data_IF_590805180655
#
_entry.id   IF_590805180655
#
_cell.length_a   1.000
_cell.length_b   1.000
_cell.length_c   1.000
_cell.angle_alpha   90.00
_cell.angle_beta   90.00
_cell.angle_gamma   90.00
#
_symmetry.space_group_name_H-M   'P 1'
#
loop_
_entity.id
_entity.type
_entity.pdbx_description
1 polymer ?
#
# COMPACT_ATOMS: atom_id res chain seq x y z
N UNK A 1 7.12 29.48 66.65
CA UNK A 1 6.05 29.44 65.98
C UNK A 1 6.34 29.08 64.77
N UNK A 2 5.19 28.32 64.03
CA UNK A 2 5.19 27.47 63.13
C UNK A 2 4.73 28.26 61.72
N UNK A 3 5.16 27.72 60.89
CA UNK A 3 4.98 28.62 59.25
C UNK A 3 3.86 27.62 59.15
N UNK A 4 3.02 28.16 57.80
CA UNK A 4 2.47 27.55 56.47
C UNK A 4 3.61 27.83 55.34
N UNK A 5 3.92 26.49 54.63
CA UNK A 5 4.20 26.10 53.93
C UNK A 5 2.49 26.29 52.56
N UNK A 6 2.94 27.27 51.15
CA UNK A 6 1.52 26.92 50.23
C UNK A 6 1.94 26.42 49.36
N UNK A 7 0.97 25.78 48.59
CA UNK A 7 1.42 25.65 46.83
C UNK A 7 1.40 26.56 46.28
N UNK A 8 1.99 26.64 44.94
CA UNK A 8 1.66 27.77 43.88
C UNK A 8 -0.16 28.51 43.89
N UNK A 9 -1.11 27.47 43.98
CA UNK A 9 -2.21 27.62 43.93
C UNK A 9 -2.96 28.48 45.22
N UNK A 10 -1.93 28.82 46.16
CA UNK A 10 -2.26 29.21 47.44
C UNK A 10 -3.27 28.59 48.40
N UNK A 11 -3.00 26.96 48.17
CA UNK A 11 -3.61 26.49 49.23
C UNK A 11 -2.36 25.95 50.25
N UNK A 12 -2.76 25.45 51.72
CA UNK A 12 -1.90 25.27 52.13
C UNK A 12 -1.39 23.51 52.36
N UNK A 13 0.57 23.35 51.88
CA UNK A 13 0.62 22.66 51.95
C UNK A 13 1.03 21.75 52.85
N UNK A 14 1.47 22.36 53.81
CA UNK A 14 1.78 22.22 54.91
C UNK A 14 2.16 23.03 56.62
N UNK A 15 2.13 22.90 57.84
CA UNK A 15 2.11 23.76 58.34
C UNK A 15 3.50 23.04 59.28
N UNK A 16 4.82 24.30 59.53
CA UNK A 16 6.04 23.09 59.82
C UNK A 16 6.18 23.93 61.47
N UNK A 17 6.38 23.12 62.18
CA UNK A 17 6.34 23.34 63.68
C UNK A 17 7.90 23.47 63.97
N UNK A 18 8.65 24.01 64.97
CA UNK A 18 9.80 24.40 65.19
C UNK A 18 10.06 23.38 65.69
N UNK A 19 11.37 23.29 65.69
CA UNK A 19 12.46 21.57 65.79
C UNK A 19 11.85 20.29 65.33
N UNK A 20 11.23 20.90 64.07
CA UNK A 20 11.18 19.42 63.30
C UNK A 20 11.24 19.69 61.79
N UNK A 21 11.75 18.27 61.18
CA UNK A 21 11.48 18.40 59.79
C UNK A 21 10.59 17.57 59.27
N UNK A 22 9.62 17.88 58.67
CA UNK A 22 8.56 17.52 57.55
C UNK A 22 8.86 16.94 56.35
N UNK A 23 8.77 15.52 56.43
CA UNK A 23 9.02 14.64 55.36
C UNK A 23 7.83 14.01 54.29
N UNK A 24 6.62 14.67 54.69
CA UNK A 24 5.52 14.10 54.16
C UNK A 24 5.89 14.25 52.28
N UNK A 25 6.21 15.68 52.00
CA UNK A 25 6.97 15.51 50.74
C UNK A 25 8.30 14.82 50.01
N UNK A 26 8.27 14.72 48.79
CA UNK A 26 9.47 14.17 48.00
C UNK A 26 10.67 14.87 48.16
N UNK A 27 10.26 16.31 49.06
CA UNK A 27 11.57 17.34 49.47
C UNK A 27 10.91 17.31 50.82
N UNK A 28 11.96 17.36 52.21
CA UNK A 28 11.70 17.66 53.35
C UNK A 28 11.64 19.24 53.63
N UNK A 29 10.61 19.78 54.46
CA UNK A 29 10.69 20.99 55.21
C UNK A 29 11.22 21.52 56.39
N UNK A 30 11.68 22.02 56.47
CA UNK A 30 12.49 22.39 57.73
C UNK A 30 12.24 23.39 58.93
N UNK A 31 11.66 23.16 60.14
CA UNK A 31 11.42 24.12 61.01
C UNK A 31 12.11 24.73 61.09
N UNK A 32 11.68 26.03 62.10
CA UNK A 32 12.73 27.19 63.14
C UNK A 32 13.23 26.03 64.23
N UNK A 33 14.82 26.80 64.23
CA UNK A 33 15.87 25.97 65.46
C UNK A 33 16.29 24.54 64.96
N UNK A 34 15.98 24.19 63.99
CA UNK A 34 16.67 22.58 63.16
C UNK A 34 18.15 22.53 63.38
N UNK A 35 19.10 22.06 64.13
CA UNK A 35 20.35 22.08 63.94
C UNK A 35 20.99 21.23 62.09
N UNK A 36 20.08 21.27 62.01
CA UNK A 36 21.03 19.96 60.44
C UNK A 36 20.25 20.37 59.58
N UNK A 37 19.77 21.68 59.17
CA UNK A 37 18.64 22.16 58.25
C UNK A 37 19.84 22.77 57.13
N UNK A 38 21.14 22.78 57.09
CA UNK A 38 22.23 23.05 55.93
C UNK A 38 22.27 21.85 55.21
N UNK A 39 22.50 20.52 55.85
CA UNK A 39 22.14 19.27 55.03
C UNK A 39 20.98 18.91 54.60
N UNK A 40 19.92 18.94 54.91
CA UNK A 40 18.04 18.87 54.48
C UNK A 40 18.43 19.82 53.39
N UNK A 41 18.80 20.99 53.13
CA UNK A 41 18.40 22.06 52.25
C UNK A 41 18.91 21.69 51.15
N UNK A 42 20.31 21.09 51.25
CA UNK A 42 21.31 20.97 50.18
C UNK A 42 20.61 19.63 49.62
N UNK A 43 20.35 18.64 50.22
CA UNK A 43 19.92 17.10 49.62
C UNK A 43 18.25 17.48 48.94
N UNK A 44 17.68 18.28 49.54
CA UNK A 44 16.42 18.74 48.31
C UNK A 44 17.14 20.09 47.31
N UNK A 45 17.92 20.63 47.20
CA UNK A 45 18.48 20.97 46.02
C UNK A 45 18.76 19.69 45.16
N UNK A 46 19.72 18.69 45.57
CA UNK A 46 20.02 17.92 44.65
C UNK A 46 18.92 17.25 44.14
N UNK A 47 17.73 16.83 44.97
CA UNK A 47 16.37 15.99 44.59
C UNK A 47 15.71 16.88 43.90
N UNK A 48 15.59 18.04 43.93
CA UNK A 48 15.43 18.76 42.42
C UNK A 48 16.23 18.88 41.58
N UNK A 49 17.23 18.98 41.19
CA UNK A 49 18.50 18.90 40.33
C UNK A 49 18.36 17.42 39.57
N UNK A 50 17.84 16.39 39.86
CA UNK A 50 17.97 14.80 39.53
C UNK A 50 16.66 14.50 39.30
N UNK A 51 16.10 15.44 39.77
CA UNK A 51 13.99 14.90 39.30
C UNK A 51 13.95 14.21 40.16
N UNK A 52 14.21 13.71 41.71
CA UNK A 52 13.85 12.64 42.47
C UNK A 52 14.29 11.18 42.03
N UNK A 53 15.54 11.22 41.11
CA UNK A 53 16.06 10.08 40.42
C UNK A 53 16.19 8.59 41.73
N UNK A 54 15.26 7.84 41.32
CA UNK A 54 14.94 6.25 42.03
C UNK A 54 14.98 5.46 41.76
N UNK A 55 15.23 4.23 42.17
CA UNK A 55 14.66 2.90 41.56
C UNK A 55 13.05 2.73 42.24
N UNK A 56 12.70 3.59 43.08
CA UNK A 56 11.07 3.66 43.74
C UNK A 56 10.55 4.80 43.58
N UNK A 57 9.56 4.85 43.17
CA UNK A 57 8.91 5.97 43.06
C UNK A 57 8.42 7.02 44.30
N UNK A 58 8.06 8.37 44.27
CA UNK A 58 7.85 9.21 45.25
C UNK A 58 6.29 8.18 46.24
N UNK A 59 6.21 8.52 47.75
CA UNK A 59 5.40 7.63 48.24
C UNK A 59 4.02 8.80 48.36
N UNK A 60 4.41 10.27 48.30
CA UNK A 60 3.54 11.24 48.21
C UNK A 60 3.76 12.27 46.78
N UNK A 61 3.89 11.67 46.06
CA UNK A 61 4.27 12.96 44.55
C UNK A 61 3.06 14.08 45.12
N UNK A 62 3.32 15.33 44.46
CA UNK A 62 2.57 16.42 44.38
C UNK A 62 2.39 16.44 42.77
N UNK A 63 1.03 16.71 42.44
CA UNK A 63 0.45 16.92 40.85
C UNK A 63 1.63 18.38 40.13
N UNK A 64 2.04 17.65 39.03
CA UNK A 64 2.93 18.26 37.93
C UNK A 64 4.47 17.94 38.90
N UNK A 65 4.28 17.23 39.71
CA UNK A 65 5.80 16.58 40.18
C UNK A 65 7.03 15.63 39.03
N UNK A 66 8.25 15.43 39.02
CA UNK A 66 8.98 15.04 37.95
C UNK A 66 9.55 14.10 38.56
N UNK A 67 9.75 13.09 38.24
CA UNK A 67 10.62 11.67 38.80
C UNK A 67 11.35 11.05 37.86
N UNK A 68 12.59 11.09 37.82
CA UNK A 68 13.23 9.73 36.63
C UNK A 68 13.48 8.54 37.42
N UNK A 69 12.75 7.38 36.90
CA UNK A 69 13.31 6.11 37.17
C UNK A 69 14.48 5.57 36.55
N UNK A 70 15.27 5.83 37.40
CA UNK A 70 16.35 5.23 37.47
C UNK A 70 16.63 3.60 38.13
N UNK A 71 15.54 2.94 37.90
CA UNK A 71 15.80 1.40 37.81
C UNK A 71 15.88 1.28 36.46
N UNK A 72 16.32 -0.31 36.65
CA UNK A 72 16.49 -1.05 35.21
C UNK A 72 15.13 -1.53 34.77
N UNK A 73 13.92 -1.48 35.46
CA UNK A 73 12.67 -1.87 35.03
C UNK A 73 11.79 -0.97 35.30
N UNK A 74 10.56 -1.11 34.39
CA UNK A 74 9.18 -0.33 34.76
C UNK A 74 8.64 -0.08 35.64
N UNK A 75 8.93 0.78 36.95
CA UNK A 75 8.18 1.67 38.04
C UNK A 75 6.90 2.25 37.48
N UNK A 76 5.52 2.04 37.91
CA UNK A 76 4.27 3.07 38.15
C UNK A 76 4.34 3.59 36.76
N UNK A 77 4.41 2.90 36.05
CA UNK A 77 4.56 2.99 34.27
C UNK A 77 5.69 3.93 33.37
N UNK A 78 6.31 4.32 34.26
CA UNK A 78 7.43 5.18 34.08
C UNK A 78 9.07 4.00 33.56
N UNK A 79 9.00 4.07 32.16
CA UNK A 79 10.25 3.04 31.94
C UNK A 79 11.83 3.52 32.33
N UNK A 80 12.32 2.51 31.99
CA UNK A 80 13.51 2.36 32.74
C UNK A 80 14.52 3.61 32.06
N UNK A 81 15.55 4.47 32.91
CA UNK A 81 15.89 5.50 32.51
C UNK A 81 15.35 6.64 31.93
N UNK A 82 14.10 6.83 32.08
CA UNK A 82 12.95 7.83 31.68
C UNK A 82 12.39 8.59 32.29
N UNK A 83 11.88 9.78 32.04
CA UNK A 83 11.50 10.71 33.07
C UNK A 83 9.38 10.38 33.18
N UNK A 84 9.34 11.22 34.27
CA UNK A 84 7.65 11.02 34.31
C UNK A 84 7.00 11.98 34.95
N UNK A 85 5.66 12.26 34.71
CA UNK A 85 5.09 13.38 35.68
C UNK A 85 4.19 13.48 36.21
N UNK A 86 3.75 13.31 37.80
CA UNK A 86 2.97 12.99 38.35
C UNK A 86 1.18 14.06 37.77
N UNK A 87 0.36 13.25 37.42
CA UNK A 87 -0.87 14.27 37.41
C UNK A 87 -2.05 14.17 38.57
N UNK A 88 -1.34 13.78 39.29
CA UNK A 88 -2.47 13.80 41.44
C UNK A 88 -2.89 12.76 41.07
N UNK A 89 -2.88 11.73 40.43
CA UNK A 89 -3.22 9.73 40.59
C UNK A 89 -2.15 9.08 40.31
N UNK A 90 -1.64 9.45 39.44
CA UNK A 90 -0.09 8.43 38.40
C UNK A 90 0.90 8.95 37.93
N UNK A 91 1.64 8.53 37.81
CA UNK A 91 3.16 8.74 36.92
C UNK A 91 2.51 8.28 35.94
N UNK A 92 2.61 9.58 34.89
CA UNK A 92 2.64 9.81 33.01
C UNK A 92 4.14 9.71 32.42
N UNK A 93 4.27 9.15 31.85
CA UNK A 93 6.01 9.11 31.02
C UNK A 93 5.75 10.15 29.87
N UNK A 94 6.64 11.59 30.31
CA UNK A 94 7.48 12.56 29.55
C UNK A 94 8.36 12.38 27.75
N UNK A 95 7.66 11.67 27.04
CA UNK A 95 7.68 11.55 26.19
C UNK A 95 9.35 10.32 25.51
N UNK A 96 9.02 10.02 24.66
CA UNK A 96 10.01 9.37 24.06
C UNK A 96 9.32 8.17 22.80
N UNK A 97 9.49 8.38 21.30
CA UNK A 97 9.37 7.25 20.43
C UNK A 97 10.64 6.41 20.97
N UNK A 98 10.35 4.89 21.42
CA UNK A 98 11.23 3.86 21.22
C UNK A 98 12.16 4.32 19.95
N UNK A 99 13.57 4.20 19.94
CA UNK A 99 14.05 4.02 18.67
C UNK A 99 15.91 3.18 18.59
N UNK A 100 14.90 1.91 17.88
CA UNK A 100 15.83 0.86 18.31
C UNK A 100 15.96 0.09 17.37
N UNK A 101 16.36 -0.99 17.15
CA UNK A 101 16.27 -1.75 15.85
C UNK A 101 15.92 -3.34 16.55
N UNK A 102 15.51 -3.31 17.71
CA UNK A 102 15.06 -4.93 18.59
C UNK A 102 13.71 -4.18 19.24
N UNK A 103 12.81 -4.90 19.54
CA UNK A 103 11.30 -4.21 20.10
C UNK A 103 11.98 -3.71 21.26
N UNK A 104 11.02 -2.85 22.03
CA UNK A 104 11.11 -2.35 23.60
C UNK A 104 10.58 -3.43 24.38
N UNK A 105 11.24 -3.70 25.20
CA UNK A 105 10.24 -4.89 26.18
C UNK A 105 9.36 -4.73 26.97
N UNK A 106 8.91 -2.89 27.51
CA UNK A 106 8.15 -2.97 28.64
C UNK A 106 7.20 -1.71 28.05
N UNK A 107 6.41 -1.55 26.67
CA UNK A 107 5.83 -0.48 26.48
C UNK A 107 4.53 -0.31 27.16
N UNK A 108 3.67 0.78 27.03
CA UNK A 108 2.80 1.25 27.34
C UNK A 108 2.15 1.65 25.98
N UNK A 109 0.51 1.46 26.28
CA UNK A 109 -0.24 1.37 25.80
C UNK A 109 -0.18 3.16 24.70
N UNK A 110 -0.28 3.41 23.64
CA UNK A 110 0.24 4.18 22.54
C UNK A 110 1.73 4.87 22.59
N UNK A 111 2.76 4.48 23.07
CA UNK A 111 3.77 4.29 22.90
C UNK A 111 4.63 3.87 21.23
N UNK A 112 5.09 5.30 21.04
CA UNK A 112 5.87 5.15 19.26
C UNK A 112 7.16 3.99 19.94
N UNK A 113 7.23 3.30 18.64
CA UNK A 113 8.45 2.32 18.39
C UNK A 113 9.02 2.92 16.92
N UNK A 114 9.92 3.49 16.26
CA UNK A 114 10.98 3.54 15.39
C UNK A 114 11.97 2.23 15.47
N UNK A 115 11.36 1.33 13.96
CA UNK A 115 12.34 0.08 14.00
C UNK A 115 13.69 0.28 13.33
N UNK A 116 14.59 0.56 13.73
CA UNK A 116 15.51 1.18 13.28
C UNK A 116 16.43 0.52 11.98
N UNK A 117 15.84 -1.75 12.38
CA UNK A 117 16.44 -2.26 11.04
C UNK A 117 15.53 -2.14 9.79
N UNK A 118 14.27 -1.95 10.10
CA UNK A 118 13.08 -1.90 9.11
C UNK A 118 12.75 -0.39 8.78
N UNK A 119 13.47 0.28 9.09
CA UNK A 119 12.92 2.21 8.76
C UNK A 119 11.55 2.07 9.23
N UNK A 120 10.71 1.11 9.95
CA UNK A 120 9.57 1.71 10.19
C UNK A 120 8.91 2.00 11.97
N UNK A 121 8.00 3.28 11.74
CA UNK A 121 7.30 3.25 12.99
C UNK A 121 6.01 2.77 13.13
N UNK A 122 5.94 1.99 14.63
CA UNK A 122 5.08 1.41 15.58
C UNK A 122 4.22 1.89 16.26
N UNK A 123 3.30 1.54 16.94
CA UNK A 123 2.68 1.83 18.27
C UNK A 123 1.81 0.87 18.55
N UNK A 124 2.27 0.79 19.78
CA UNK A 124 1.61 -0.15 21.16
C UNK A 124 0.58 -0.27 21.12
N UNK A 125 -0.14 -1.07 21.17
CA UNK A 125 -1.68 -1.08 21.39
C UNK A 125 -2.45 -1.56 22.55
N UNK A 126 -1.11 -2.50 23.78
CA UNK A 126 -1.67 -2.63 24.76
C UNK A 126 -1.35 -4.25 24.54
N UNK A 127 -1.23 -4.73 23.71
CA UNK A 127 -0.88 -6.37 23.10
C UNK A 127 0.73 -6.29 22.59
N UNK A 128 0.61 -5.36 21.29
CA UNK A 128 1.49 -6.02 20.32
C UNK A 128 2.05 -4.59 19.92
N UNK A 129 3.32 -4.57 19.48
CA UNK A 129 3.23 -3.04 18.47
C UNK A 129 2.85 -2.96 17.06
N UNK A 130 1.74 -2.57 16.43
CA UNK A 130 0.98 -2.64 15.36
C UNK A 130 2.18 -1.56 14.44
N UNK A 131 2.08 -1.73 13.03
CA UNK A 131 2.95 -1.19 12.44
C UNK A 131 1.68 0.07 11.65
N UNK A 132 2.43 1.57 11.47
CA UNK A 132 1.94 2.71 11.11
C UNK A 132 2.84 3.04 9.66
N UNK A 133 3.86 2.64 9.57
CA UNK A 133 4.49 2.62 8.30
C UNK A 133 5.88 3.13 8.22
N UNK A 134 6.70 2.95 6.92
CA UNK A 134 6.01 2.47 5.53
C UNK A 134 5.57 1.36 6.03
N UNK A 135 4.24 0.30 4.82
CA UNK A 135 4.31 -1.37 4.60
C UNK A 135 5.14 -1.79 3.76
N UNK A 136 5.93 -1.59 3.85
CA UNK A 136 7.24 -2.13 3.39
C UNK A 136 8.38 -2.04 4.48
N UNK A 137 9.85 -3.04 4.44
CA UNK A 137 10.78 -2.82 5.51
C UNK A 137 12.07 -2.16 4.71
N UNK A 138 12.97 -1.61 4.93
CA UNK A 138 14.19 -0.62 3.95
C UNK A 138 14.97 -1.85 3.62
N UNK A 139 15.07 -3.61 4.27
CA UNK A 139 15.85 -4.43 3.71
C UNK A 139 15.59 -5.33 2.40
N UNK A 140 14.22 -5.02 2.21
CA UNK A 140 13.46 -5.60 1.13
C UNK A 140 12.42 -4.54 0.07
N UNK A 141 13.16 -3.07 -0.02
CA UNK A 141 12.67 -2.44 -0.77
C UNK A 141 11.55 -1.41 -0.67
N UNK A 142 11.39 -0.19 -1.68
CA UNK A 142 10.01 0.19 -1.61
C UNK A 142 8.82 -0.80 -2.47
N UNK A 143 7.99 -1.23 -1.44
CA UNK A 143 6.73 -2.32 -2.17
C UNK A 143 5.17 -1.22 -1.64
N UNK A 144 4.45 -1.92 -2.73
CA UNK A 144 3.02 -1.60 -3.02
C UNK A 144 2.88 -0.31 -3.54
N UNK A 145 1.18 0.14 -3.16
CA UNK A 145 0.99 1.12 -4.35
C UNK A 145 1.31 2.61 -3.15
N UNK A 146 1.80 3.46 -4.43
CA UNK A 146 2.09 4.94 -3.13
C UNK A 146 1.82 6.07 -4.41
N UNK A 147 1.01 6.85 -4.07
CA UNK A 147 0.46 7.92 -4.41
C UNK A 147 2.09 9.08 -4.64
N UNK A 148 2.30 9.80 -5.77
CA UNK A 148 3.28 10.39 -6.18
C UNK A 148 2.67 11.36 -7.26
N UNK A 149 3.20 12.71 -6.79
CA UNK A 149 2.84 13.65 -7.43
C UNK A 149 4.13 13.88 -8.79
N UNK A 150 3.41 13.61 -10.05
CA UNK A 150 4.46 14.22 -11.39
C UNK A 150 3.71 15.09 -12.50
N UNK A 151 4.69 15.84 -12.84
CA UNK A 151 4.49 16.52 -13.91
C UNK A 151 4.66 16.57 -15.39
N UNK A 152 3.25 17.43 -16.01
CA UNK A 152 3.80 16.86 -17.32
C UNK A 152 4.53 18.19 -18.37
N UNK A 153 4.96 18.15 -19.33
CA UNK A 153 5.79 18.85 -20.05
C UNK A 153 4.53 20.20 -20.18
N UNK A 154 3.62 20.59 -20.21
CA UNK A 154 2.52 21.75 -19.63
C UNK A 154 2.76 22.04 -18.21
N UNK A 155 3.88 21.33 -17.64
CA UNK A 155 3.73 22.52 -16.22
C UNK A 155 2.64 21.85 -15.21
N UNK A 156 1.80 21.43 -15.59
CA UNK A 156 0.50 20.70 -14.77
C UNK A 156 0.73 19.73 -13.92
N UNK A 157 0.51 19.54 -12.86
CA UNK A 157 0.61 18.52 -11.96
C UNK A 157 -0.66 17.66 -11.59
N UNK A 158 0.38 16.03 -11.91
CA UNK A 158 -1.24 15.41 -11.47
C UNK A 158 -0.93 14.16 -10.53
N UNK A 159 -1.86 13.51 -9.66
CA UNK A 159 -1.65 12.49 -8.93
C UNK A 159 -1.46 11.46 -9.52
N UNK A 160 -0.99 10.27 -9.39
CA UNK A 160 -0.73 9.08 -9.90
C UNK A 160 -0.82 8.13 -8.46
N UNK A 161 -1.20 6.88 -8.70
CA UNK A 161 -0.75 5.73 -7.85
C UNK A 161 0.61 5.29 -8.66
N UNK A 162 1.24 4.72 -8.34
CA UNK A 162 2.52 3.98 -8.56
C UNK A 162 2.80 2.41 -8.03
N UNK A 163 2.92 1.53 -8.57
CA UNK A 163 2.82 0.18 -7.68
C UNK A 163 4.16 -0.19 -8.07
N UNK A 164 4.79 0.06 -6.73
CA UNK A 164 6.07 -0.86 -6.70
C UNK A 164 6.41 -2.17 -6.56
N UNK A 165 7.35 -3.06 -6.98
CA UNK A 165 7.70 -4.36 -6.44
C UNK A 165 9.10 -4.18 -6.41
N UNK A 166 9.49 -4.38 -4.89
CA UNK A 166 10.95 -4.84 -5.02
C UNK A 166 11.99 -5.63 -5.66
N UNK A 167 12.87 -5.52 -6.44
CA UNK A 167 13.48 -6.39 -6.73
C UNK A 167 14.93 -7.09 -6.40
N UNK A 168 14.36 -8.79 -5.76
CA UNK A 168 15.24 -9.31 -5.17
C UNK A 168 17.17 -9.39 -5.57
N UNK A 169 17.57 -9.27 -4.34
CA UNK A 169 18.96 -9.40 -4.54
C UNK A 169 19.38 -10.42 -5.39
N UNK A 170 18.81 -11.13 -6.02
CA UNK A 170 19.35 -12.15 -7.31
C UNK A 170 18.98 -11.92 -8.31
N UNK A 171 18.40 -10.71 -8.89
CA UNK A 171 18.10 -10.26 -10.64
C UNK A 171 19.40 -9.16 -10.20
N UNK A 172 19.77 -8.82 -11.65
CA UNK A 172 20.94 -7.93 -12.12
C UNK A 172 20.24 -6.73 -11.73
N UNK A 173 20.93 -5.61 -10.82
CA UNK A 173 20.29 -4.50 -10.20
C UNK A 173 19.30 -4.60 -9.04
N UNK A 174 19.40 -5.82 -8.48
CA UNK A 174 18.88 -5.94 -7.21
C UNK A 174 19.31 -6.20 -5.83
N UNK A 175 18.52 -5.67 -4.88
CA UNK A 175 19.69 -5.50 -3.73
C UNK A 175 18.20 -4.72 -2.80
N UNK A 176 18.93 -4.81 -1.63
CA UNK A 176 17.82 -4.68 -0.65
C UNK A 176 16.95 -2.79 -0.94
N UNK A 177 17.46 -2.10 -1.74
CA UNK A 177 16.95 -0.67 -1.56
C UNK A 177 16.73 -0.67 -3.17
N UNK A 178 16.16 -1.99 -3.88
CA UNK A 178 16.03 -1.73 -5.59
C UNK A 178 14.59 -1.74 -5.54
N UNK A 179 13.69 -1.03 -5.99
CA UNK A 179 12.53 -1.45 -6.63
C UNK A 179 12.18 -0.87 -7.89
N UNK A 180 11.28 -1.70 -8.77
CA UNK A 180 10.56 -1.48 -10.20
C UNK A 180 9.47 -1.13 -10.02
N UNK A 181 8.82 0.70 -10.52
CA UNK A 181 7.40 0.56 -11.32
C UNK A 181 6.70 -0.40 -11.94
N UNK A 182 6.03 -1.24 -11.73
CA UNK A 182 5.80 -1.97 -12.77
C UNK A 182 4.16 -1.61 -13.17
N UNK A 183 3.47 -0.89 -12.63
CA UNK A 183 2.55 -0.14 -13.18
C UNK A 183 2.21 1.23 -12.82
N UNK A 184 1.43 1.94 -13.23
CA UNK A 184 0.82 3.48 -13.06
C UNK A 184 -0.96 3.22 -13.05
N UNK A 185 -1.48 4.01 -12.21
CA UNK A 185 -2.86 4.13 -12.06
C UNK A 185 -2.97 6.19 -12.00
N UNK A 186 -4.07 5.99 -13.16
CA UNK A 186 -4.69 7.56 -12.94
C UNK A 186 -5.76 8.15 -13.48
N UNK A 187 -5.99 8.76 -13.40
CA UNK A 187 -7.83 9.53 -13.18
C UNK A 187 -7.77 10.43 -14.67
N UNK A 188 -6.65 10.69 -14.90
CA UNK A 188 -6.60 12.34 -15.83
C UNK A 188 -6.33 11.52 -17.32
N UNK A 189 -6.41 12.17 -18.18
CA UNK A 189 -6.69 12.61 -19.76
C UNK A 189 -5.23 12.61 -20.24
N UNK A 190 -4.66 11.36 -21.49
CA UNK A 190 -3.69 11.41 -21.69
C UNK A 190 -2.87 12.35 -21.64
N UNK A 191 -1.84 12.65 -21.05
CA UNK A 191 -0.67 13.39 -20.92
C UNK A 191 0.90 12.89 -20.74
N UNK A 192 2.01 13.67 -21.54
CA UNK A 192 3.63 13.77 -21.58
C UNK A 192 4.28 13.80 -20.20
N UNK A 193 4.76 13.25 -19.31
CA UNK A 193 5.81 13.74 -18.69
C UNK A 193 6.85 14.58 -18.70
N UNK A 194 7.08 15.45 -17.70
CA UNK A 194 8.45 16.33 -18.01
C UNK A 194 9.39 15.53 -17.82
N UNK A 195 10.83 15.88 -18.34
CA UNK A 195 12.00 15.31 -17.78
C UNK A 195 12.37 15.18 -16.50
N UNK A 196 11.54 15.84 -15.84
CA UNK A 196 12.23 15.71 -14.28
C UNK A 196 11.34 14.47 -13.80
N UNK A 197 10.29 15.02 -13.93
CA UNK A 197 8.85 13.37 -13.29
C UNK A 197 9.16 12.22 -14.71
N UNK A 198 10.11 11.91 -15.65
CA UNK A 198 10.10 11.13 -16.29
C UNK A 198 11.23 9.58 -15.07
N UNK A 199 10.64 7.88 -15.42
CA UNK A 199 10.92 7.01 -14.29
C UNK A 199 10.84 6.02 -15.42
N UNK A 200 11.36 4.96 -14.95
CA UNK A 200 11.50 3.43 -16.20
C UNK A 200 10.17 3.23 -16.67
N UNK A 201 9.87 2.70 -18.23
CA UNK A 201 9.02 2.23 -18.50
C UNK A 201 7.64 3.41 -18.71
N UNK A 202 7.90 4.84 -18.57
CA UNK A 202 6.57 5.35 -18.39
C UNK A 202 7.19 6.93 -18.97
N UNK A 203 6.73 7.12 -20.32
CA UNK A 203 6.99 8.79 -20.72
C UNK A 203 5.67 9.47 -20.74
N UNK A 204 4.84 8.37 -21.14
CA UNK A 204 3.10 9.08 -20.90
C UNK A 204 2.00 8.34 -20.36
N UNK A 205 1.20 9.09 -19.68
CA UNK A 205 0.46 8.30 -18.42
C UNK A 205 -0.99 8.75 -18.62
N UNK A 206 -1.83 7.58 -19.04
CA UNK A 206 -3.53 7.56 -19.42
C UNK A 206 -4.20 7.15 -18.45
N UNK A 207 -5.40 7.32 -18.25
CA UNK A 207 -6.13 6.94 -17.33
C UNK A 207 -6.59 5.62 -17.66
N UNK A 208 -6.96 5.06 -16.50
CA UNK A 208 -7.02 3.84 -15.92
C UNK A 208 -5.48 3.10 -15.44
N UNK A 209 -5.39 2.52 -15.38
CA UNK A 209 -4.14 1.27 -14.68
C UNK A 209 -3.00 0.90 -16.06
N UNK A 210 -1.83 1.46 -16.06
CA UNK A 210 -1.19 1.24 -17.57
C UNK A 210 0.08 0.22 -16.53
N UNK A 211 0.58 -1.03 -17.49
CA UNK A 211 1.96 -1.61 -17.04
C UNK A 211 2.72 -1.36 -17.74
N UNK A 212 4.23 -1.38 -17.04
CA UNK A 212 5.53 -0.66 -17.49
C UNK A 212 5.87 -1.69 -19.11
N UNK A 213 5.96 -0.86 -19.38
CA UNK A 213 6.67 -1.37 -21.29
C UNK A 213 8.70 -1.39 -20.87
N UNK A 214 8.98 -1.19 -20.07
CA UNK A 214 10.41 -1.32 -19.80
C UNK A 214 10.30 -2.51 -18.09
N UNK A 215 11.69 -2.35 -18.01
CA UNK A 215 11.99 -3.29 -16.80
C UNK A 215 11.56 -4.45 -16.22
N UNK A 216 9.99 -4.46 -16.51
CA UNK A 216 9.60 -6.00 -16.11
C UNK A 216 9.45 -6.86 -18.10
N UNK A 217 9.72 -7.65 -18.24
CA UNK A 217 9.50 -8.62 -19.29
C UNK A 217 8.04 -9.20 -19.30
N UNK A 218 7.44 -8.91 -19.97
CA UNK A 218 6.15 -9.66 -20.85
C UNK A 218 4.88 -9.43 -19.23
N UNK A 219 5.11 -7.98 -18.88
CA UNK A 219 4.40 -7.58 -18.38
C UNK A 219 2.80 -7.40 -19.07
N UNK A 220 1.74 -8.19 -18.33
CA UNK A 220 0.52 -8.38 -18.90
C UNK A 220 0.04 -8.56 -17.98
N UNK A 221 -1.38 -7.90 -18.44
CA UNK A 221 -2.29 -8.56 -16.75
C UNK A 221 -2.66 -9.91 -16.93
N UNK A 222 -2.44 -10.76 -16.37
CA UNK A 222 -2.52 -12.03 -16.07
C UNK A 222 -3.65 -12.77 -15.16
N UNK A 223 -4.69 -13.26 -15.91
CA UNK A 223 -5.66 -13.32 -14.83
C UNK A 223 -6.64 -14.11 -15.68
N UNK A 224 -7.33 -15.59 -14.94
CA UNK A 224 -8.40 -16.18 -15.50
C UNK A 224 -9.58 -15.82 -15.74
N UNK A 225 -10.18 -15.20 -16.57
CA UNK A 225 -11.41 -14.51 -16.93
C UNK A 225 -12.25 -15.70 -16.95
N UNK A 226 -13.01 -16.12 -15.78
CA UNK A 226 -14.71 -17.15 -15.83
C UNK A 226 -15.17 -16.28 -17.02
N UNK A 227 -15.91 -15.47 -16.93
CA UNK A 227 -16.36 -14.32 -17.82
C UNK A 227 -15.78 -13.02 -18.38
N UNK A 228 -15.90 -12.83 -19.59
CA UNK A 228 -15.88 -10.99 -20.12
C UNK A 228 -17.29 -10.18 -20.46
N UNK A 229 -17.25 -9.88 -19.20
CA UNK A 229 -18.94 -8.80 -19.63
C UNK A 229 -19.94 -9.56 -19.46
N UNK A 230 -19.36 -10.80 -18.41
CA UNK A 230 -21.16 -11.51 -18.65
C UNK A 230 -20.66 -12.64 -19.22
N UNK A 231 -20.20 -12.85 -20.16
CA UNK A 231 -19.81 -13.51 -21.04
C UNK A 231 -18.72 -14.75 -21.16
N UNK A 232 -18.82 -15.88 -21.03
CA UNK A 232 -18.05 -17.44 -20.76
C UNK A 232 -16.87 -17.41 -22.42
N UNK A 233 -15.97 -17.88 -21.80
CA UNK A 233 -15.35 -18.32 -23.03
C UNK A 233 -15.41 -18.86 -24.02
N UNK A 234 -16.93 -20.01 -23.67
CA UNK A 234 -17.71 -20.46 -24.42
C UNK A 234 -18.65 -20.24 -25.57
N UNK A 235 -18.85 -18.85 -25.22
CA UNK A 235 -20.01 -17.98 -26.00
C UNK A 235 -19.46 -17.15 -26.89
N UNK A 236 -18.11 -17.70 -27.09
CA UNK A 236 -17.38 -16.53 -28.68
C UNK A 236 -17.12 -18.00 -29.10
N UNK A 237 -16.60 -17.68 -30.74
CA UNK A 237 -16.32 -18.73 -31.43
C UNK A 237 -14.96 -18.62 -31.97
N UNK A 238 -14.44 -19.88 -31.50
CA UNK A 238 -12.47 -20.20 -31.68
C UNK A 238 -11.99 -19.83 -32.97
N UNK A 239 -10.99 -18.90 -32.84
CA UNK A 239 -10.36 -18.55 -33.92
C UNK A 239 -9.33 -19.43 -34.33
N UNK A 240 -8.59 -20.80 -33.56
CA UNK A 240 -7.78 -21.51 -33.72
C UNK A 240 -8.33 -22.83 -33.25
N UNK A 241 -9.54 -23.23 -33.40
CA UNK A 241 -10.09 -24.53 -32.47
C UNK A 241 -11.42 -24.65 -33.39
N UNK A 242 -11.68 -26.03 -33.74
CA UNK A 242 -13.46 -26.61 -34.00
C UNK A 242 -14.17 -25.68 -33.53
N UNK A 243 -15.68 -24.92 -33.84
CA UNK A 243 -16.20 -24.68 -33.25
C UNK A 243 -18.12 -24.90 -33.96
N UNK A 244 -18.92 -24.75 -32.80
CA UNK A 244 -20.21 -25.36 -33.65
C UNK A 244 -21.10 -24.37 -32.73
N UNK A 245 -21.69 -23.59 -33.77
CA UNK A 245 -23.04 -22.72 -33.84
C UNK A 245 -24.68 -23.75 -33.40
N UNK A 246 -25.12 -23.28 -31.94
CA UNK A 246 -26.12 -24.14 -32.25
C UNK A 246 -27.36 -22.90 -32.51
N UNK A 247 -27.37 -21.93 -32.48
CA UNK A 247 -28.14 -20.62 -32.41
C UNK A 247 -27.78 -20.17 -33.87
N UNK A 248 -28.39 -19.26 -34.72
CA UNK A 248 -28.13 -18.46 -36.06
C UNK A 248 -27.25 -17.75 -35.87
N UNK A 249 -26.15 -18.14 -37.17
CA UNK A 249 -25.32 -17.11 -37.37
C UNK A 249 -25.56 -15.90 -38.72
N UNK A 250 -25.76 -14.82 -38.17
CA UNK A 250 -26.05 -13.49 -39.12
C UNK A 250 -24.79 -12.44 -39.39
N UNK A 251 -24.69 -12.50 -40.97
CA UNK A 251 -23.45 -12.05 -41.39
C UNK A 251 -24.31 -10.12 -41.88
N UNK A 252 -24.21 -9.60 -41.24
CA UNK A 252 -24.64 -8.16 -41.35
C UNK A 252 -24.08 -7.05 -42.05
N UNK A 253 -23.03 -7.59 -43.39
CA UNK A 253 -22.04 -6.91 -43.76
C UNK A 253 -22.53 -7.06 -45.26
N UNK A 254 -22.04 -6.27 -46.03
CA UNK A 254 -22.17 -6.35 -47.46
C UNK A 254 -21.19 -7.36 -48.44
N UNK A 255 -20.24 -7.58 -47.43
CA UNK A 255 -18.93 -8.08 -48.04
C UNK A 255 -19.03 -10.10 -47.69
N UNK A 256 -19.83 -9.67 -46.84
CA UNK A 256 -20.56 -11.33 -46.39
C UNK A 256 -19.54 -11.99 -45.96
N UNK A 257 -20.12 -13.59 -46.47
CA UNK A 257 -18.80 -14.84 -45.73
C UNK A 257 -18.45 -15.66 -46.66
N UNK A 258 -17.06 -15.47 -45.96
CA UNK A 258 -15.67 -16.12 -46.68
C UNK A 258 -15.64 -16.99 -46.34
N UNK A 259 -15.13 -18.60 -46.82
CA UNK A 259 -14.88 -19.82 -46.42
C UNK A 259 -13.41 -20.61 -47.22
N UNK A 260 -12.35 -20.92 -46.48
CA UNK A 260 -11.37 -21.56 -47.26
C UNK A 260 -10.66 -20.31 -47.05
N UNK A 261 -9.00 -21.27 -46.60
CA UNK A 261 -7.77 -20.58 -46.35
C UNK A 261 -7.43 -19.41 -47.00
N UNK A 262 -7.92 -19.27 -48.53
CA UNK A 262 -7.31 -18.47 -49.52
C UNK A 262 -9.13 -17.95 -49.73
N UNK A 263 -9.48 -17.85 -49.12
CA UNK A 263 -11.46 -16.91 -48.86
C UNK A 263 -12.00 -17.88 -50.40
N UNK A 264 -11.79 -19.50 -50.82
CA UNK A 264 -12.27 -19.86 -51.97
C UNK A 264 -13.85 -19.64 -52.38
N UNK A 265 -14.77 -19.63 -51.22
CA UNK A 265 -16.19 -19.70 -51.36
C UNK A 265 -16.29 -18.31 -50.44
N UNK A 266 -17.40 -17.46 -51.67
CA UNK A 266 -17.71 -16.25 -50.87
C UNK A 266 -19.37 -16.00 -51.26
N UNK A 267 -19.78 -15.72 -50.10
CA UNK A 267 -21.54 -14.81 -50.30
C UNK A 267 -21.80 -13.57 -49.79
N UNK A 268 -22.03 -12.80 -50.91
CA UNK A 268 -21.78 -11.63 -50.51
C UNK A 268 -23.10 -10.75 -51.45
N UNK A 269 -23.35 -9.60 -50.90
CA UNK A 269 -24.75 -8.43 -51.36
C UNK A 269 -23.54 -7.39 -51.96
N UNK A 270 -24.38 -7.07 -53.57
CA UNK A 270 -24.06 -5.80 -54.15
C UNK A 270 -25.32 -5.65 -54.73
N UNK A 271 -25.62 -4.00 -53.94
CA UNK A 271 -26.73 -3.48 -53.99
C UNK A 271 -27.87 -4.24 -53.84
N UNK A 272 -29.25 -4.75 -54.60
CA UNK A 272 -29.71 -5.57 -54.47
C UNK A 272 -29.44 -7.37 -54.27
N UNK A 273 -28.18 -7.67 -54.99
CA UNK A 273 -28.11 -8.98 -55.41
C UNK A 273 -27.36 -9.72 -55.28
N UNK A 274 -27.48 -11.00 -54.47
CA UNK A 274 -26.76 -11.65 -53.91
C UNK A 274 -25.69 -12.76 -54.85
N UNK A 275 -24.57 -12.75 -54.13
CA UNK A 275 -23.71 -13.37 -55.13
C UNK A 275 -22.76 -14.88 -54.48
N UNK A 276 -22.93 -16.01 -54.93
CA UNK A 276 -22.62 -17.06 -54.47
C UNK A 276 -21.32 -17.35 -55.59
N UNK A 277 -20.48 -17.34 -55.15
CA UNK A 277 -18.92 -17.57 -55.99
C UNK A 277 -17.66 -18.47 -54.97
N UNK A 278 -17.13 -19.00 -56.22
CA UNK A 278 -16.17 -20.17 -55.95
C UNK A 278 -14.81 -18.72 -56.26
N UNK A 279 -14.23 -18.08 -55.84
CA UNK A 279 -13.00 -17.23 -56.23
C UNK A 279 -11.86 -18.00 -56.71
N UNK A 280 -11.76 -18.80 -56.37
CA UNK A 280 -10.59 -19.51 -56.87
C UNK A 280 -10.57 -19.89 -58.27
N UNK A 281 -9.63 -19.26 -59.17
CA UNK A 281 -9.66 -19.71 -60.37
C UNK A 281 -9.37 -21.09 -60.74
N UNK A 282 -9.97 -21.51 -61.57
CA UNK A 282 -10.42 -22.98 -62.72
C UNK A 282 -11.53 -23.72 -61.57
N UNK A 283 -11.78 -23.25 -60.20
CA UNK A 283 -12.32 -23.61 -59.12
C UNK A 283 -13.98 -23.82 -59.90
N UNK A 284 -14.45 -25.01 -59.87
CA UNK A 284 -16.29 -25.20 -60.36
C UNK A 284 -16.83 -24.56 -58.75
N UNK A 285 -18.14 -23.96 -58.72
CA UNK A 285 -19.02 -24.60 -57.77
C UNK A 285 -20.11 -25.41 -57.92
N UNK A 286 -20.10 -26.37 -57.05
CA UNK A 286 -20.59 -27.84 -56.99
C UNK A 286 -21.62 -28.28 -55.79
N UNK A 287 -22.71 -28.35 -56.34
CA UNK A 287 -23.89 -28.58 -55.52
C UNK A 287 -23.92 -30.21 -55.74
N UNK A 288 -23.66 -30.84 -54.42
CA UNK A 288 -23.63 -32.40 -54.21
C UNK A 288 -24.71 -33.21 -53.25
N UNK A 289 -25.19 -34.11 -53.24
CA UNK A 289 -25.45 -35.12 -52.15
C UNK A 289 -24.65 -35.72 -52.47
N UNK A 290 -24.91 -37.20 -50.84
CA UNK A 290 -23.86 -38.34 -50.80
C UNK A 290 -23.04 -38.97 -51.87
N UNK A 291 -24.12 -38.98 -52.53
CA UNK A 291 -24.01 -40.00 -53.97
C UNK A 291 -23.40 -39.32 -55.09
N UNK A 292 -22.93 -38.23 -54.98
CA UNK A 292 -22.32 -37.45 -55.90
C UNK A 292 -22.92 -35.92 -56.64
N UNK A 293 -21.99 -35.42 -56.97
CA UNK A 293 -22.50 -33.91 -57.47
C UNK A 293 -23.91 -34.07 -59.06
N UNK A 294 -24.44 -32.81 -58.52
CA UNK A 294 -25.83 -32.55 -59.23
C UNK A 294 -25.90 -31.51 -59.66
N UNK A 295 -25.11 -30.48 -59.30
CA UNK A 295 -24.89 -29.49 -60.31
C UNK A 295 -23.61 -28.92 -60.49
N UNK A 296 -23.09 -28.82 -61.23
CA UNK A 296 -21.44 -27.90 -61.33
C UNK A 296 -21.87 -26.88 -62.30
N UNK A 297 -21.26 -25.80 -61.43
CA UNK A 297 -21.39 -24.39 -62.47
C UNK A 297 -20.17 -24.36 -62.26
N UNK A 298 -19.22 -24.56 -63.94
CA UNK A 298 -18.19 -24.82 -64.21
C UNK A 298 -17.62 -23.61 -64.52
N UNK A 299 -16.61 -22.98 -63.95
CA UNK A 299 -15.51 -21.93 -64.10
C UNK A 299 -14.78 -21.91 -65.56
N UNK A 300 -14.31 -22.88 -66.12
CA UNK A 300 -13.63 -23.12 -67.25
C UNK A 300 -14.31 -22.83 -68.76
N UNK A 301 -16.22 -22.79 -68.50
CA UNK A 301 -16.60 -22.84 -69.47
C UNK A 301 -17.67 -21.82 -69.48
N UNK A 302 -17.66 -21.49 -67.80
CA UNK A 302 -18.94 -20.70 -67.14
C UNK A 302 -20.43 -21.02 -67.79
N UNK A 303 -20.75 -22.45 -67.62
CA UNK A 303 -21.80 -23.45 -67.77
C UNK A 303 -22.37 -24.27 -67.09
N UNK A 304 -23.45 -24.20 -66.30
CA UNK A 304 -24.05 -24.79 -65.52
C UNK A 304 -24.39 -26.35 -66.24
N UNK A 305 -24.23 -27.63 -65.48
CA UNK A 305 -24.00 -28.97 -65.85
C UNK A 305 -24.76 -29.46 -65.23
N UNK A 306 -25.85 -29.87 -65.41
CA UNK A 306 -26.97 -30.46 -64.40
C UNK A 306 -27.00 -31.43 -64.84
N UNK A 307 -26.65 -32.58 -63.81
CA UNK A 307 -26.99 -34.49 -64.05
C UNK A 307 -28.02 -34.85 -63.24
N UNK A 308 -29.33 -34.50 -64.24
CA UNK A 308 -30.56 -35.24 -64.48
C UNK A 308 -30.31 -36.19 -65.34
N UNK A 309 -31.14 -37.09 -64.29
CA UNK A 309 -31.55 -38.25 -65.42
C UNK A 309 -33.22 -37.96 -65.85
N UNK A 310 -33.05 -38.24 -67.12
CA UNK A 310 -34.66 -37.95 -67.34
C UNK A 310 -34.99 -39.36 -67.84
#
# INVERSE_FOLDING_TARGET
MAYEVNFTNGSVAAVVEDGTIDQIYSVKLVGKNVTTYGEVFAENYIRLLENGSNVTAPTNPVAGELWFNSSNATINNIGPSTLGVYDGLAFNPLGGSFASATQPSSPNVGDLWFDTTNDQLRVYSGASFILVGPGFTEPNGVSGAIVETVTDVLTNDHLIVKLYVSVPATEPGGGPTASEVVATVSQDALYTLNTASLFDGFVTIAPGIQLTNSGVIGAQFHGDATTVDGFSATDFLSSIANDNTLGTLSVLNDAGLFVGVSSDFKVSVTGNDVTVENQTATGDLKFAVDSGTVLTIDDANTEAVLNAIC
#
